data_IF_458271396629
#
_entry.id   IF_458271396629
#
_cell.length_a   1.000
_cell.length_b   1.000
_cell.length_c   1.000
_cell.angle_alpha   90.00
_cell.angle_beta   90.00
_cell.angle_gamma   90.00
#
_symmetry.space_group_name_H-M   'P 1'
#
loop_
_entity.id
_entity.type
_entity.pdbx_description
1 polymer ?
#
# COMPACT_ATOMS: atom_id res chain seq x y z
N UNK A 1 -17.33 22.26 -14.97
CA UNK A 1 -15.56 23.45 -14.42
C UNK A 1 -15.68 23.95 -13.27
N UNK A 2 -14.81 24.79 -12.44
CA UNK A 2 -14.54 25.31 -11.33
C UNK A 2 -14.23 24.00 -10.34
N UNK A 3 -13.97 23.08 -10.21
CA UNK A 3 -13.72 22.34 -9.24
C UNK A 3 -12.49 21.23 -9.21
N UNK A 4 -11.34 21.31 -7.97
CA UNK A 4 -10.79 20.10 -8.41
C UNK A 4 -10.53 18.93 -6.96
N UNK A 5 -10.30 17.96 -7.76
CA UNK A 5 -9.93 16.78 -6.87
C UNK A 5 -8.94 17.16 -5.58
N UNK A 6 -8.61 17.10 -4.59
CA UNK A 6 -7.68 17.35 -3.54
C UNK A 6 -7.73 16.60 -1.72
N UNK A 7 -7.17 16.72 -1.06
CA UNK A 7 -7.02 16.13 0.65
C UNK A 7 -7.45 17.53 0.98
N UNK A 8 -7.93 17.23 2.49
CA UNK A 8 -7.76 18.70 3.42
C UNK A 8 -6.28 18.83 3.90
N UNK A 9 -6.08 19.73 4.78
CA UNK A 9 -4.90 19.69 5.58
C UNK A 9 -4.56 18.49 6.37
N UNK A 10 -3.22 17.53 6.65
CA UNK A 10 -3.09 16.42 7.59
C UNK A 10 -2.02 17.21 7.74
N UNK A 11 -1.19 15.98 8.78
CA UNK A 11 -0.40 16.06 9.46
C UNK A 11 1.16 15.93 9.15
N UNK A 12 0.87 15.36 7.52
CA UNK A 12 2.29 15.38 7.04
C UNK A 12 2.24 16.64 6.13
N UNK A 13 0.94 17.13 5.35
CA UNK A 13 0.94 18.41 4.43
C UNK A 13 -0.09 19.20 5.16
N UNK A 14 0.40 20.15 5.85
CA UNK A 14 -0.78 21.53 6.73
C UNK A 14 -1.46 22.03 5.82
N UNK A 15 -1.09 22.32 4.75
CA UNK A 15 -1.80 23.11 3.76
C UNK A 15 -2.71 22.38 2.89
N UNK A 16 -2.63 20.48 2.90
CA UNK A 16 -3.61 20.05 2.24
C UNK A 16 -3.42 20.21 0.82
N UNK A 17 -4.33 19.38 -0.05
CA UNK A 17 -3.68 19.51 -1.73
C UNK A 17 -4.42 19.45 -2.22
N UNK A 18 -4.21 20.19 -3.83
CA UNK A 18 -5.07 20.01 -5.12
C UNK A 18 -4.29 19.54 -6.08
N UNK A 19 -4.61 18.64 -6.36
CA UNK A 19 -4.58 17.29 -7.63
C UNK A 19 -4.50 17.59 -8.45
N UNK A 20 -5.31 18.76 -9.15
CA UNK A 20 -5.78 19.25 -10.50
C UNK A 20 -6.82 18.30 -11.25
N UNK A 21 -7.46 17.68 -10.49
CA UNK A 21 -8.05 16.86 -11.07
C UNK A 21 -9.74 17.04 -11.25
N UNK A 22 -10.25 16.74 -12.08
CA UNK A 22 -11.69 17.45 -12.57
C UNK A 22 -12.52 16.23 -11.43
N UNK A 23 -13.58 16.54 -10.64
CA UNK A 23 -14.18 15.47 -9.92
C UNK A 23 -15.34 14.86 -10.81
N UNK A 24 -15.78 13.97 -10.91
CA UNK A 24 -16.91 13.11 -11.23
C UNK A 24 -18.33 14.00 -10.64
N UNK A 25 -19.27 14.41 -11.52
CA UNK A 25 -20.74 14.75 -11.33
C UNK A 25 -21.35 13.99 -10.28
N UNK A 26 -21.84 13.71 -9.31
CA UNK A 26 -22.73 12.60 -8.33
C UNK A 26 -23.56 11.86 -9.06
N UNK A 27 -24.25 13.22 -8.99
CA UNK A 27 -25.38 13.36 -9.54
C UNK A 27 -25.82 12.62 -10.94
N UNK A 28 -24.62 13.68 -11.98
CA UNK A 28 -24.85 13.10 -13.21
C UNK A 28 -24.25 11.89 -13.51
N UNK A 29 -23.48 11.69 -12.57
CA UNK A 29 -22.60 10.26 -12.60
C UNK A 29 -24.03 8.52 -12.55
N UNK A 30 -24.30 9.28 -11.49
CA UNK A 30 -25.49 8.17 -10.94
C UNK A 30 -26.93 8.15 -12.34
N UNK A 31 -27.17 9.69 -12.78
CA UNK A 31 -28.35 9.62 -13.74
C UNK A 31 -27.57 8.64 -15.18
N UNK A 32 -26.82 8.76 -15.64
CA UNK A 32 -25.94 7.30 -16.47
C UNK A 32 -25.65 6.06 -15.83
N UNK A 33 -25.87 5.95 -14.93
CA UNK A 33 -26.15 4.12 -14.43
C UNK A 33 -24.47 4.05 -14.15
N UNK A 34 -23.71 4.94 -13.46
CA UNK A 34 -22.41 5.07 -13.78
C UNK A 34 -21.40 4.30 -14.76
N UNK A 35 -22.38 4.64 -15.64
CA UNK A 35 -21.69 3.73 -17.17
C UNK A 35 -20.26 4.48 -17.46
N UNK A 36 -20.09 5.44 -17.29
CA UNK A 36 -18.20 6.03 -17.74
C UNK A 36 -17.26 5.64 -16.60
N UNK A 37 -18.18 5.21 -15.60
CA UNK A 37 -16.80 4.30 -14.42
C UNK A 37 -16.45 3.40 -14.77
N UNK A 38 -17.59 2.36 -15.17
CA UNK A 38 -17.82 1.07 -15.86
C UNK A 38 -16.90 0.66 -16.70
N UNK A 39 -17.14 1.57 -17.45
CA UNK A 39 -16.04 1.64 -18.99
C UNK A 39 -14.29 2.23 -18.46
N UNK A 40 -14.39 2.97 -17.32
CA UNK A 40 -13.21 2.97 -17.37
C UNK A 40 -12.40 1.70 -16.55
N UNK A 41 -13.31 1.48 -15.61
CA UNK A 41 -12.75 0.04 -14.88
C UNK A 41 -12.61 -1.07 -16.01
N UNK A 42 -13.43 -1.59 -17.05
CA UNK A 42 -12.75 -2.46 -17.93
C UNK A 42 -12.22 -2.09 -18.85
N UNK A 43 -11.42 -1.15 -19.25
CA UNK A 43 -10.11 -0.29 -19.49
C UNK A 43 -9.10 -0.41 -18.92
N UNK A 44 -9.08 -0.90 -17.69
CA UNK A 44 -7.77 -0.96 -16.92
C UNK A 44 -7.69 -2.36 -16.29
N UNK A 45 -8.78 -3.26 -16.13
CA UNK A 45 -9.16 -4.62 -16.32
C UNK A 45 -8.58 -5.55 -17.29
N UNK A 46 -8.81 -4.97 -18.75
CA UNK A 46 -8.74 -5.91 -19.87
C UNK A 46 -7.46 -6.98 -20.12
N UNK A 47 -6.50 -6.45 -19.22
CA UNK A 47 -4.94 -7.49 -19.40
C UNK A 47 -4.54 -7.16 -17.77
N UNK A 48 -5.07 -7.05 -16.69
CA UNK A 48 -4.75 -7.54 -15.33
C UNK A 48 -5.55 -7.84 -14.93
N UNK A 49 -4.87 -9.10 -14.23
CA UNK A 49 -5.11 -10.17 -12.91
C UNK A 49 -5.71 -9.14 -11.74
N UNK A 50 -5.15 -7.65 -11.54
CA UNK A 50 -5.44 -6.84 -10.08
C UNK A 50 -5.91 -5.72 -10.93
N UNK A 51 -6.50 -5.20 -10.23
CA UNK A 51 -6.16 -3.74 -10.35
C UNK A 51 -5.85 -2.86 -8.93
N UNK A 52 -5.04 -1.81 -8.78
CA UNK A 52 -4.94 -1.13 -7.65
C UNK A 52 -5.72 0.05 -7.83
N UNK A 53 -7.01 0.29 -6.89
CA UNK A 53 -7.47 1.62 -6.97
C UNK A 53 -7.21 1.98 -5.95
N UNK A 54 -6.48 3.51 -6.76
CA UNK A 54 -6.12 4.37 -5.72
C UNK A 54 -7.13 5.93 -5.11
N UNK A 55 -6.66 5.60 -3.69
CA UNK A 55 -7.90 6.48 -3.00
C UNK A 55 -8.66 5.82 -2.76
N UNK A 56 -9.22 4.86 -2.65
CA UNK A 56 -10.28 4.16 -2.52
C UNK A 56 -11.64 4.79 -1.77
N UNK A 57 -11.31 5.46 -1.35
CA UNK A 57 -12.37 6.25 -0.35
C UNK A 57 -12.69 6.98 -1.53
N UNK A 58 -12.56 7.89 -2.21
CA UNK A 58 -12.77 8.18 -3.68
C UNK A 58 -14.58 7.90 -4.17
N UNK A 59 -14.64 6.47 -3.77
CA UNK A 59 -15.71 5.97 -4.21
C UNK A 59 -17.03 6.32 -3.27
N UNK A 60 -16.73 6.59 -1.64
CA UNK A 60 -17.42 7.35 -1.02
C UNK A 60 -17.84 8.68 -0.75
N UNK A 61 -16.38 9.61 -0.98
CA UNK A 61 -16.24 10.76 -0.90
C UNK A 61 -15.17 11.38 -1.68
N UNK A 62 -14.86 12.41 -2.15
CA UNK A 62 -14.06 13.32 -2.52
C UNK A 62 -13.86 14.87 -2.03
N UNK A 63 -12.43 15.09 -1.41
CA UNK A 63 -12.35 16.32 -0.98
C UNK A 63 -12.35 17.33 -2.35
N UNK A 64 -13.79 18.24 -2.21
CA UNK A 64 -13.57 19.11 -3.84
C UNK A 64 -13.24 20.92 -3.61
N UNK A 65 -11.76 21.10 -4.03
CA UNK A 65 -11.31 22.32 -4.06
C UNK A 65 -11.70 23.10 -4.89
N UNK A 66 -12.12 24.55 -4.71
CA UNK A 66 -12.78 25.41 -5.94
C UNK A 66 -11.33 25.85 -6.59
N UNK A 67 -11.46 25.73 -7.37
CA UNK A 67 -10.87 26.38 -8.63
C UNK A 67 -10.24 27.97 -8.12
N UNK A 68 -9.19 28.43 -8.00
CA UNK A 68 -8.08 29.32 -7.45
C UNK A 68 -8.28 29.66 -5.95
N UNK A 69 -8.96 28.73 -4.87
CA UNK A 69 -9.11 28.61 -3.78
C UNK A 69 -7.73 27.80 -2.89
N UNK A 70 -7.37 27.86 -1.88
CA UNK A 70 -6.75 27.11 -1.13
C UNK A 70 -7.15 25.50 -1.02
N UNK A 71 -6.77 24.49 -0.71
CA UNK A 71 -7.29 23.16 -0.34
C UNK A 71 -8.06 23.17 0.69
N UNK A 72 -7.43 24.33 2.02
CA UNK A 72 -7.96 24.73 3.24
C UNK A 72 -9.49 24.76 2.85
N UNK A 73 -9.60 25.49 2.23
CA UNK A 73 -11.38 25.56 1.52
C UNK A 73 -12.49 24.44 0.65
N UNK A 74 -11.80 23.32 0.65
CA UNK A 74 -12.56 22.36 0.04
C UNK A 74 -13.50 22.04 0.94
N UNK A 75 -14.41 20.77 0.89
CA UNK A 75 -15.52 20.18 1.45
C UNK A 75 -15.30 18.90 0.64
N UNK A 76 -16.26 17.83 1.68
CA UNK A 76 -16.22 16.27 1.13
C UNK A 76 -17.33 16.53 0.45
N UNK A 77 -17.34 15.63 -0.91
CA UNK A 77 -18.91 15.59 -1.50
C UNK A 77 -18.59 14.73 -1.65
N UNK A 78 -20.14 13.86 -1.64
CA UNK A 78 -20.27 12.17 -1.18
C UNK A 78 -21.10 11.44 -2.88
N UNK A 79 -20.31 10.50 -2.74
CA UNK A 79 -20.76 9.62 -3.82
C UNK A 79 -21.70 8.58 -3.62
N UNK A 80 -22.79 7.55 -4.51
CA UNK A 80 -23.04 6.68 -3.66
C UNK A 80 -22.04 5.88 -3.83
N UNK A 81 -21.75 5.26 -2.58
CA UNK A 81 -20.77 4.21 -2.16
C UNK A 81 -20.93 3.06 -2.76
N UNK A 82 -22.33 2.43 -2.35
CA UNK A 82 -22.87 0.89 -2.47
C UNK A 82 -22.77 1.30 -4.17
N UNK A 83 -23.47 1.64 -4.74
CA UNK A 83 -23.35 1.98 -6.65
C UNK A 83 -22.31 1.56 -7.27
N UNK A 84 -21.04 2.41 -6.57
CA UNK A 84 -19.74 2.76 -6.89
C UNK A 84 -18.71 1.42 -6.50
N UNK A 85 -19.01 1.17 -5.54
CA UNK A 85 -18.41 -0.38 -5.16
C UNK A 85 -19.43 -1.28 -5.62
N UNK A 86 -20.13 -1.44 -5.70
CA UNK A 86 -21.00 -2.86 -6.71
C UNK A 86 -20.99 -2.95 -8.06
N UNK A 87 -19.92 -1.63 -8.97
CA UNK A 87 -19.72 -1.70 -10.24
C UNK A 87 -18.59 -2.15 -10.25
N UNK A 88 -17.85 -1.64 -9.19
CA UNK A 88 -16.05 -1.85 -9.12
C UNK A 88 -16.10 -3.20 -8.76
N UNK A 89 -16.77 -4.24 -8.21
CA UNK A 89 -16.74 -5.13 -7.81
C UNK A 89 -17.47 -6.18 -9.14
N UNK A 90 -18.43 -5.74 -9.91
CA UNK A 90 -18.77 -6.74 -11.08
C UNK A 90 -17.88 -6.50 -12.11
N UNK A 91 -17.41 -5.48 -12.39
CA UNK A 91 -16.49 -5.40 -13.14
C UNK A 91 -15.13 -6.49 -13.18
N UNK A 92 -14.72 -5.71 -12.01
CA UNK A 92 -13.38 -6.82 -11.23
C UNK A 92 -14.07 -8.67 -11.50
N UNK A 93 -15.11 -8.99 -11.12
CA UNK A 93 -15.09 -10.52 -11.10
C UNK A 93 -15.57 -10.46 -12.84
N UNK A 94 -15.80 -9.97 -13.58
CA UNK A 94 -15.76 -9.95 -14.97
C UNK A 94 -14.99 -10.48 -15.93
N UNK A 95 -13.51 -9.75 -15.03
CA UNK A 95 -12.74 -9.61 -15.47
C UNK A 95 -11.50 -11.06 -14.98
N UNK A 96 -12.24 -11.76 -13.99
CA UNK A 96 -11.33 -12.95 -12.94
C UNK A 96 -10.61 -12.03 -12.73
N UNK A 97 -10.46 -10.70 -12.01
CA UNK A 97 -9.32 -9.88 -10.89
C UNK A 97 -9.67 -9.55 -9.68
N UNK A 98 -8.78 -9.48 -9.32
CA UNK A 98 -8.50 -9.04 -8.07
C UNK A 98 -8.79 -7.17 -8.23
N UNK A 99 -9.16 -6.67 -6.97
CA UNK A 99 -9.44 -5.28 -6.60
C UNK A 99 -8.21 -5.52 -5.03
N UNK A 100 -7.53 -3.49 -5.01
CA UNK A 100 -6.67 -3.53 -3.97
C UNK A 100 -7.19 -2.17 -3.79
N UNK A 101 -7.93 -1.86 -2.84
CA UNK A 101 -8.28 -0.49 -2.64
C UNK A 101 -7.21 0.13 -1.71
N UNK A 102 -6.45 1.48 -2.33
CA UNK A 102 -5.84 2.01 -1.16
C UNK A 102 -6.43 2.50 -0.22
N UNK A 103 -6.47 2.38 1.07
CA UNK A 103 -7.12 2.75 2.13
C UNK A 103 -6.24 3.20 3.47
N UNK A 104 -5.22 4.56 2.82
CA UNK A 104 -4.48 5.08 3.88
C UNK A 104 -5.33 6.35 3.94
N UNK A 105 -4.40 6.95 4.91
CA UNK A 105 -4.84 7.94 5.46
C UNK A 105 -6.21 8.42 6.35
N UNK A 106 -7.60 9.51 6.17
CA UNK A 106 -8.74 9.62 6.78
C UNK A 106 -9.58 8.32 6.29
N UNK A 107 -9.33 7.14 6.28
CA UNK A 107 -10.42 6.53 5.92
C UNK A 107 -11.64 6.20 6.90
N UNK A 108 -12.92 6.20 5.97
CA UNK A 108 -14.10 6.65 6.45
C UNK A 108 -14.60 5.74 7.17
N UNK A 109 -15.76 5.73 8.28
CA UNK A 109 -15.99 4.30 9.31
C UNK A 109 -16.57 3.55 8.20
N UNK A 110 -16.31 2.25 8.08
CA UNK A 110 -17.34 1.11 7.81
C UNK A 110 -16.53 0.46 6.16
N UNK A 111 -16.00 1.79 5.52
CA UNK A 111 -15.28 1.51 4.41
C UNK A 111 -13.96 0.13 4.24
N UNK A 112 -13.19 -0.46 5.81
CA UNK A 112 -12.62 -1.23 5.56
C UNK A 112 -12.90 -2.52 5.48
N UNK A 113 -14.41 -2.38 6.06
CA UNK A 113 -15.16 -3.54 6.75
C UNK A 113 -16.10 -4.03 5.30
N UNK A 114 -16.78 -2.92 4.18
CA UNK A 114 -17.51 -2.81 3.50
C UNK A 114 -16.06 -3.53 2.05
N UNK A 115 -15.39 -2.84 2.06
CA UNK A 115 -14.12 -3.55 1.05
C UNK A 115 -13.88 -4.53 1.60
N UNK A 116 -13.80 -5.64 2.61
CA UNK A 116 -13.45 -6.80 3.16
C UNK A 116 -15.05 -7.83 2.77
N UNK A 117 -16.10 -7.16 3.14
CA UNK A 117 -17.35 -8.23 3.08
C UNK A 117 -17.65 -8.48 1.27
N UNK A 118 -16.71 -7.42 0.31
CA UNK A 118 -16.64 -7.46 -1.13
C UNK A 118 -15.72 -8.67 -1.72
N UNK A 119 -14.83 -9.14 -0.71
CA UNK A 119 -14.00 -9.94 -1.17
C UNK A 119 -12.33 -8.87 -1.89
N UNK A 120 -12.66 -6.95 -1.43
CA UNK A 120 -11.07 -6.41 -1.77
C UNK A 120 -10.27 -6.63 -0.92
N UNK A 121 -9.15 -6.05 -1.36
CA UNK A 121 -8.02 -5.94 -0.34
C UNK A 121 -7.88 -4.67 -0.34
N UNK A 122 -7.58 -4.66 1.29
CA UNK A 122 -7.56 -3.23 1.28
C UNK A 122 -5.65 -3.07 1.07
N UNK A 123 -5.05 -2.02 1.88
CA UNK A 123 -3.32 -1.90 1.54
C UNK A 123 -2.71 -1.96 3.35
N UNK A 124 -1.36 -2.96 3.69
CA UNK A 124 -0.85 -2.21 4.59
C UNK A 124 0.76 -2.09 4.10
N UNK A 125 1.19 -1.31 4.68
CA UNK A 125 2.19 -0.08 4.61
C UNK A 125 3.14 -0.13 6.00
N UNK A 126 4.05 -0.83 6.12
CA UNK A 126 5.23 -0.87 7.22
C UNK A 126 5.35 0.35 7.82
N UNK A 127 5.48 1.32 6.78
CA UNK A 127 5.47 2.76 7.76
C UNK A 127 4.26 3.58 8.48
N UNK A 128 3.22 2.88 7.87
CA UNK A 128 1.86 3.05 8.76
C UNK A 128 1.46 2.16 9.89
N UNK A 129 2.11 0.96 10.57
CA UNK A 129 1.33 -0.15 10.77
C UNK A 129 2.09 -0.35 12.44
N UNK A 130 1.36 0.84 13.17
CA UNK A 130 1.74 1.05 14.37
C UNK A 130 0.38 0.23 15.57
N UNK A 131 0.75 -0.17 16.74
CA UNK A 131 0.25 0.40 18.02
C UNK A 131 -0.20 1.24 18.27
N UNK A 132 -1.33 1.44 18.27
CA UNK A 132 -2.43 2.83 18.33
C UNK A 132 -2.55 3.77 17.31
N UNK A 133 -2.06 3.23 16.18
CA UNK A 133 -2.34 3.24 15.10
C UNK A 133 -1.86 4.84 14.52
N UNK A 134 -2.67 5.62 13.63
CA UNK A 134 -2.19 7.42 13.34
C UNK A 134 -2.27 8.44 14.56
N UNK A 135 -2.71 7.71 15.36
CA UNK A 135 -3.22 9.22 16.50
C UNK A 135 -2.69 8.99 17.48
N UNK A 136 -1.16 7.47 17.46
CA UNK A 136 -0.49 7.22 18.83
C UNK A 136 0.29 5.83 18.43
N UNK A 137 1.38 6.37 18.16
CA UNK A 137 2.77 5.42 17.46
C UNK A 137 3.21 4.40 18.97
N UNK A 138 3.14 3.75 19.47
CA UNK A 138 3.50 3.13 20.69
C UNK A 138 4.62 2.20 20.24
N UNK A 139 4.44 1.66 19.24
CA UNK A 139 5.76 0.72 18.48
C UNK A 139 5.16 -0.14 17.13
N UNK A 140 6.02 -0.70 16.46
CA UNK A 140 5.46 -1.84 15.23
C UNK A 140 4.36 -2.61 15.63
N UNK A 141 3.51 -2.61 15.19
CA UNK A 141 2.20 -3.58 14.91
C UNK A 141 3.35 -5.26 14.74
N UNK A 142 2.91 -6.00 15.65
CA UNK A 142 3.23 -7.39 16.03
C UNK A 142 2.66 -7.92 14.00
N UNK A 143 3.64 -9.22 13.94
CA UNK A 143 3.28 -9.64 12.70
C UNK A 143 1.10 -10.61 12.44
N UNK A 144 1.09 -11.33 13.58
CA UNK A 144 0.20 -11.07 13.56
C UNK A 144 -1.20 -10.86 13.66
N UNK A 145 -0.75 -9.69 13.93
CA UNK A 145 -2.21 -8.21 14.20
C UNK A 145 -2.18 -7.47 12.74
N UNK A 146 -1.39 -7.75 11.68
CA UNK A 146 -1.61 -7.40 10.52
C UNK A 146 -2.88 -7.60 10.12
N UNK A 147 -3.24 -7.25 8.86
CA UNK A 147 -4.84 -7.29 8.22
C UNK A 147 -5.08 -8.06 7.25
N UNK A 148 -5.50 -9.63 7.45
CA UNK A 148 -5.40 -10.54 6.12
C UNK A 148 -5.56 -9.99 4.99
N UNK A 149 -6.60 -9.25 4.82
CA UNK A 149 -7.15 -9.09 3.63
C UNK A 149 -6.40 -7.91 3.00
N UNK A 150 -4.88 -8.08 2.96
CA UNK A 150 -4.75 -6.38 2.27
C UNK A 150 -3.57 -7.36 1.25
N UNK A 151 -3.16 -6.29 0.57
CA UNK A 151 -1.71 -6.05 0.06
C UNK A 151 -0.49 -5.60 0.99
N UNK A 152 0.45 -6.89 1.87
CA UNK A 152 1.07 -5.64 2.57
C UNK A 152 2.21 -5.19 1.86
N UNK A 153 3.20 -4.33 2.22
CA UNK A 153 4.44 -3.40 1.48
C UNK A 153 5.26 -3.04 2.87
N UNK A 154 6.42 -2.86 2.59
CA UNK A 154 7.27 -2.02 3.28
C UNK A 154 7.21 -0.46 3.28
N UNK A 155 6.93 0.05 1.36
CA UNK A 155 7.19 1.01 1.51
C UNK A 155 6.38 1.40 -0.03
N UNK A 156 6.26 2.67 -0.33
CA UNK A 156 5.19 3.29 -2.01
C UNK A 156 5.81 3.86 -2.63
N UNK A 157 5.13 4.11 -3.27
CA UNK A 157 6.43 4.73 -4.54
C UNK A 157 6.32 6.41 -4.15
N UNK A 158 5.63 7.01 -3.19
CA UNK A 158 5.26 8.29 -2.66
C UNK A 158 6.13 8.04 -1.24
N UNK A 159 6.61 6.83 -0.81
CA UNK A 159 7.67 7.17 0.47
C UNK A 159 8.39 6.82 -0.14
N UNK A 160 9.58 6.98 1.22
CA UNK A 160 11.07 6.26 0.95
C UNK A 160 11.73 5.67 0.63
N UNK A 161 12.52 5.18 -0.43
CA UNK A 161 12.57 3.51 -0.45
C UNK A 161 13.38 2.99 1.14
N UNK A 162 13.55 2.00 1.25
CA UNK A 162 13.70 0.73 2.11
C UNK A 162 14.85 1.12 3.07
N UNK A 163 15.74 1.38 1.96
CA UNK A 163 17.77 1.58 2.11
C UNK A 163 17.46 3.19 2.54
N UNK A 164 16.24 4.13 2.11
CA UNK A 164 16.75 5.39 2.15
C UNK A 164 15.98 6.21 3.57
N UNK A 165 14.85 5.11 4.12
CA UNK A 165 14.69 5.05 5.45
C UNK A 165 15.33 4.59 6.49
N UNK A 166 15.74 3.69 6.36
CA UNK A 166 16.96 2.86 7.57
C UNK A 166 18.23 3.95 7.42
N UNK A 167 19.04 4.51 6.46
CA UNK A 167 19.93 5.07 6.55
C UNK A 167 19.67 6.81 7.54
N UNK A 168 18.41 6.97 6.89
CA UNK A 168 17.81 8.40 7.43
C UNK A 168 18.16 9.19 6.02
N UNK A 169 18.28 9.21 4.98
CA UNK A 169 18.84 9.67 4.12
C UNK A 169 17.29 10.50 3.17
N UNK A 170 16.30 9.82 3.56
CA UNK A 170 14.97 10.88 3.57
C UNK A 170 14.65 12.22 4.30
N UNK A 171 15.13 12.25 4.97
CA UNK A 171 15.37 13.29 6.17
C UNK A 171 16.08 14.30 5.49
N UNK A 172 17.47 13.94 5.45
CA UNK A 172 18.33 14.84 4.75
C UNK A 172 17.91 15.60 3.67
N UNK A 173 17.51 14.29 2.31
CA UNK A 173 16.89 15.15 1.22
C UNK A 173 15.72 16.31 1.44
N UNK A 174 14.58 16.05 2.31
CA UNK A 174 13.33 16.85 2.24
C UNK A 174 13.99 18.42 3.44
N UNK A 175 15.15 18.12 4.30
CA UNK A 175 16.18 19.15 4.99
C UNK A 175 16.96 20.07 3.43
N UNK A 176 17.61 19.22 2.67
CA UNK A 176 18.42 19.71 1.65
C UNK A 176 17.19 20.50 0.86
N UNK A 177 16.04 20.49 0.79
CA UNK A 177 14.94 20.65 -0.43
C UNK A 177 14.10 21.63 0.69
N UNK A 178 14.06 21.85 1.85
CA UNK A 178 13.22 23.12 2.57
C UNK A 178 11.86 22.35 2.94
N UNK A 179 11.70 20.90 2.71
CA UNK A 179 10.84 20.62 2.59
C UNK A 179 10.13 20.63 4.41
N UNK A 180 10.85 21.18 5.11
CA UNK A 180 10.93 20.48 6.89
C UNK A 180 10.17 21.28 7.40
N UNK A 181 9.04 20.47 8.15
CA UNK A 181 8.12 21.28 9.00
C UNK A 181 8.22 21.99 10.64
N UNK A 182 9.16 20.97 10.83
CA UNK A 182 9.88 21.33 12.05
C UNK A 182 11.56 21.48 12.20
N UNK A 183 12.04 21.55 13.27
CA UNK A 183 13.78 21.85 13.28
C UNK A 183 14.28 20.26 12.95
N UNK A 184 15.09 20.20 11.82
CA UNK A 184 15.97 19.28 11.45
C UNK A 184 16.09 18.16 12.48
N UNK A 185 16.54 19.10 13.03
CA UNK A 185 16.84 17.72 14.30
C UNK A 185 15.79 16.96 15.07
N UNK A 186 14.91 17.66 15.22
CA UNK A 186 13.68 16.89 15.49
C UNK A 186 13.22 15.78 14.92
N UNK A 187 13.32 16.00 13.43
CA UNK A 187 12.62 15.18 12.27
C UNK A 187 13.52 13.98 11.99
N UNK A 188 15.11 14.09 12.00
CA UNK A 188 15.85 13.26 12.64
C UNK A 188 15.91 12.42 14.05
N UNK A 189 15.78 12.86 15.29
CA UNK A 189 15.30 12.04 16.23
C UNK A 189 13.90 11.12 16.04
N UNK A 190 13.19 11.93 15.33
CA UNK A 190 11.83 11.52 15.37
C UNK A 190 12.08 10.07 14.55
N UNK A 191 12.60 9.99 13.20
CA UNK A 191 12.99 9.30 11.49
C UNK A 191 13.78 8.00 12.47
N UNK A 192 14.76 8.38 13.75
CA UNK A 192 15.48 7.22 14.10
C UNK A 192 14.94 6.34 15.03
N UNK A 193 13.77 6.80 16.04
CA UNK A 193 12.76 6.39 16.84
C UNK A 193 12.08 5.73 16.12
N UNK A 194 11.78 6.01 15.06
CA UNK A 194 10.34 5.28 14.21
C UNK A 194 11.36 4.07 14.03
N UNK A 195 12.62 4.11 13.31
CA UNK A 195 13.27 2.61 12.71
C UNK A 195 14.27 1.94 13.48
N UNK A 196 14.46 2.43 14.77
CA UNK A 196 14.93 1.84 15.76
C UNK A 196 13.56 0.75 16.86
N UNK A 197 12.58 1.50 16.73
CA UNK A 197 11.46 0.67 17.07
C UNK A 197 11.01 -0.57 16.61
N UNK A 198 10.95 -0.52 15.14
CA UNK A 198 11.34 -1.64 13.91
C UNK A 198 11.97 -2.40 14.05
N UNK A 199 13.66 -2.11 14.44
CA UNK A 199 14.59 -3.17 14.48
C UNK A 199 14.63 -3.64 15.46
N UNK A 200 14.36 -3.28 16.77
CA UNK A 200 13.58 -3.48 18.33
C UNK A 200 12.58 -4.89 17.85
N UNK A 201 11.80 -4.91 17.30
CA UNK A 201 10.64 -5.61 16.90
C UNK A 201 10.97 -6.69 15.70
N UNK A 202 11.69 -6.46 15.01
CA UNK A 202 13.01 -7.91 14.20
C UNK A 202 13.56 -8.39 14.95
N UNK A 203 14.23 -7.99 16.05
CA UNK A 203 15.46 -8.38 17.03
C UNK A 203 14.62 -8.92 17.88
N UNK A 204 13.29 -8.93 18.25
CA UNK A 204 12.12 -9.29 19.30
C UNK A 204 12.00 -10.42 18.70
N UNK A 205 11.52 -11.17 17.45
CA UNK A 205 11.12 -11.83 16.32
C UNK A 205 12.57 -12.83 16.03
N UNK A 206 13.52 -12.30 16.30
CA UNK A 206 14.66 -12.93 16.33
C UNK A 206 14.91 -13.06 14.29
N UNK A 207 14.90 -11.61 13.89
CA UNK A 207 14.61 -11.78 12.23
C UNK A 207 15.93 -10.99 12.10
N UNK A 208 16.93 -10.32 13.57
CA UNK A 208 18.23 -9.89 13.37
C UNK A 208 19.01 -10.46 14.50
N UNK A 209 20.57 -10.53 14.36
CA UNK A 209 20.91 -10.29 12.88
C UNK A 209 20.83 -10.84 11.92
N UNK A 210 20.53 -10.43 10.44
CA UNK A 210 20.13 -10.94 9.53
C UNK A 210 21.34 -10.70 9.04
N UNK A 211 21.86 -11.80 8.06
CA UNK A 211 23.06 -12.15 6.98
C UNK A 211 23.00 -11.11 5.68
N UNK A 212 21.62 -11.28 5.46
CA UNK A 212 21.58 -10.74 3.79
C UNK A 212 21.14 -9.05 4.36
N UNK A 213 20.84 -8.59 5.58
CA UNK A 213 20.84 -6.87 6.05
C UNK A 213 19.47 -6.95 6.27
N UNK A 214 19.57 -5.84 6.77
CA UNK A 214 17.85 -5.32 7.36
C UNK A 214 16.78 -5.11 6.85
N UNK A 215 16.86 -4.96 5.19
CA UNK A 215 16.29 -4.63 4.06
C UNK A 215 15.27 -6.22 3.91
N UNK A 216 16.69 -7.24 3.89
CA UNK A 216 16.07 -8.72 3.71
C UNK A 216 14.97 -8.76 5.08
N UNK A 217 15.58 -8.93 6.04
CA UNK A 217 15.12 -9.33 7.24
C UNK A 217 13.51 -8.84 7.30
N UNK A 218 13.26 -7.35 7.28
CA UNK A 218 12.06 -6.60 6.84
C UNK A 218 11.21 -7.32 5.99
N UNK A 219 11.83 -8.00 4.88
CA UNK A 219 11.11 -8.57 3.71
C UNK A 219 10.29 -9.80 4.60
N UNK A 220 11.07 -10.65 5.06
CA UNK A 220 11.07 -11.54 5.93
C UNK A 220 10.13 -11.48 7.15
N UNK A 221 10.25 -10.20 7.83
CA UNK A 221 8.65 -10.11 8.53
C UNK A 221 7.52 -9.98 7.71
N UNK A 222 7.67 -9.37 6.51
CA UNK A 222 6.17 -9.80 5.69
C UNK A 222 5.82 -10.82 5.78
N UNK A 223 6.24 -12.31 5.25
CA UNK A 223 6.19 -13.47 5.49
C UNK A 223 5.49 -13.92 6.86
N UNK A 224 5.35 -13.20 7.75
CA UNK A 224 5.30 -13.72 9.37
C UNK A 224 4.02 -12.98 9.17
N UNK A 225 3.29 -12.28 7.98
CA UNK A 225 2.21 -11.27 8.27
C UNK A 225 0.90 -12.25 7.92
N UNK A 226 -0.13 -12.16 8.23
CA UNK A 226 -1.76 -12.91 7.46
C UNK A 226 -1.51 -12.35 5.79
N UNK A 227 -1.23 -11.31 5.62
CA UNK A 227 -1.85 -10.61 4.51
C UNK A 227 -1.82 -11.76 3.10
N UNK A 228 -2.91 -11.43 2.51
CA UNK A 228 -3.22 -12.12 1.17
C UNK A 228 -2.26 -11.72 0.15
N UNK A 229 -1.75 -10.44 -0.25
CA UNK A 229 -0.75 -10.23 -1.05
C UNK A 229 0.57 -9.71 -0.40
N UNK A 230 2.01 -9.65 -0.87
CA UNK A 230 2.79 -9.34 -0.18
C UNK A 230 3.38 -8.72 -1.21
N UNK A 231 3.59 -7.48 -1.53
CA UNK A 231 4.33 -6.71 -2.97
C UNK A 231 5.83 -6.06 -2.36
N UNK A 232 6.91 -6.60 -3.03
CA UNK A 232 8.23 -6.34 -3.17
C UNK A 232 8.57 -4.96 -4.18
N UNK A 233 9.15 -4.00 -3.77
CA UNK A 233 9.36 -2.66 -4.80
C UNK A 233 10.57 -3.03 -4.71
N UNK A 234 10.44 -3.47 -6.53
CA UNK A 234 12.07 -3.30 -7.01
C UNK A 234 13.08 -2.17 -6.80
N UNK A 235 12.87 -1.09 -6.30
CA UNK A 235 14.29 -0.47 -5.85
C UNK A 235 14.82 -1.35 -4.68
N UNK A 236 13.91 -1.87 -3.62
CA UNK A 236 14.59 -2.47 -2.68
C UNK A 236 15.55 -3.53 -3.28
N UNK A 237 15.11 -4.25 -4.16
CA UNK A 237 15.74 -5.39 -4.88
C UNK A 237 17.37 -4.90 -6.18
N UNK A 238 17.21 -3.61 -5.60
CA UNK A 238 18.69 -2.94 -6.52
C UNK A 238 19.24 -2.24 -5.11
N UNK A 239 19.22 -1.73 -4.47
CA UNK A 239 19.41 -1.05 -2.98
C UNK A 239 18.83 0.48 -3.58
N UNK A 240 18.26 0.87 -4.28
CA UNK A 240 17.94 2.02 -4.68
C UNK A 240 17.59 3.30 -3.52
N UNK A 241 18.36 4.14 -3.50
CA UNK A 241 18.01 5.07 -2.28
C UNK A 241 17.22 6.58 -2.44
N UNK A 242 16.69 6.44 -4.06
CA UNK A 242 16.28 7.73 -4.63
C UNK A 242 14.70 7.43 -4.34
N UNK A 243 14.21 8.14 -4.05
CA UNK A 243 12.64 8.31 -3.77
C UNK A 243 12.05 8.81 -5.24
N UNK A 244 11.21 7.58 -5.62
CA UNK A 244 11.06 7.82 -7.16
C UNK A 244 9.80 9.08 -7.30
N UNK A 245 9.04 9.40 -6.18
CA UNK A 245 8.11 10.60 -5.86
C UNK A 245 8.38 11.15 -4.66
N UNK A 246 8.14 12.68 -4.46
CA UNK A 246 8.51 13.58 -3.29
C UNK A 246 6.45 14.04 -2.96
N UNK A 247 5.63 13.77 -2.48
CA UNK A 247 4.86 14.29 -2.48
C UNK A 247 4.13 15.84 -2.15
N UNK A 248 3.69 16.73 -2.90
CA UNK A 248 3.52 17.87 -2.52
C UNK A 248 4.32 18.72 -3.14
N UNK A 249 5.24 18.10 -4.20
CA UNK A 249 6.82 18.63 -4.96
C UNK A 249 6.59 18.51 -6.32
N UNK A 250 6.66 19.73 -7.32
CA UNK A 250 6.55 19.76 -8.73
C UNK A 250 8.07 19.94 -9.26
N UNK A 251 8.83 21.06 -9.47
CA UNK A 251 9.77 21.39 -9.47
C UNK A 251 11.22 20.90 -8.82
N UNK A 252 11.04 20.79 -7.23
CA UNK A 252 12.05 20.35 -6.34
C UNK A 252 13.04 19.14 -6.98
N UNK A 253 11.58 18.13 -7.13
CA UNK A 253 12.59 16.66 -6.93
C UNK A 253 12.14 15.99 -8.19
N UNK A 254 13.18 15.33 -9.24
CA UNK A 254 12.49 14.55 -10.60
C UNK A 254 11.55 13.84 -10.47
N UNK A 255 10.32 14.19 -9.96
CA UNK A 255 9.11 13.21 -9.60
C UNK A 255 8.82 12.44 -11.16
N UNK A 256 8.36 11.01 -10.81
CA UNK A 256 8.01 10.58 -12.17
C UNK A 256 9.52 10.05 -13.38
N UNK A 257 10.79 10.71 -12.92
CA UNK A 257 11.46 10.40 -14.05
C UNK A 257 12.92 9.87 -13.16
N UNK A 258 12.92 9.56 -12.48
CA UNK A 258 14.61 8.49 -12.24
C UNK A 258 13.88 7.27 -12.71
N UNK A 259 15.23 6.45 -13.63
CA UNK A 259 15.14 4.88 -13.77
C UNK A 259 15.51 4.03 -12.27
N UNK A 260 14.81 2.65 -12.07
CA UNK A 260 15.66 1.79 -11.20
C UNK A 260 17.04 2.06 -11.41
N UNK A 261 17.79 2.28 -10.11
CA UNK A 261 19.00 2.37 -10.40
C UNK A 261 19.68 1.58 -8.84
N UNK A 262 21.14 0.79 -8.89
CA UNK A 262 21.62 0.18 -7.81
C UNK A 262 22.12 1.57 -7.12
N UNK A 263 22.63 1.29 -5.55
CA UNK A 263 23.08 1.85 -4.55
C UNK A 263 23.87 3.06 -4.77
N UNK A 264 24.41 3.23 -5.69
CA UNK A 264 25.34 4.09 -6.36
C UNK A 264 24.89 5.17 -7.42
N UNK A 265 23.25 5.04 -7.46
CA UNK A 265 22.71 5.84 -8.70
C UNK A 265 22.85 5.64 -10.05
N UNK A 266 23.34 4.21 -10.74
CA UNK A 266 23.95 3.90 -11.70
C UNK A 266 22.01 3.06 -11.97
N UNK A 267 21.51 3.54 -13.39
CA UNK A 267 20.65 2.90 -14.25
C UNK A 267 20.78 1.11 -14.25
N UNK A 268 20.01 0.40 -13.70
CA UNK A 268 19.97 -0.99 -13.46
C UNK A 268 18.92 -1.60 -14.67
N UNK A 269 19.39 -2.10 -16.02
CA UNK A 269 18.64 -2.32 -17.20
C UNK A 269 18.01 -3.58 -16.78
N UNK A 270 16.92 -4.22 -17.12
CA UNK A 270 16.49 -5.08 -16.82
C UNK A 270 17.02 -6.93 -17.23
N UNK A 271 17.84 -6.86 -18.11
CA UNK A 271 19.00 -7.39 -18.21
C UNK A 271 19.87 -8.05 -17.24
N UNK A 272 20.45 -6.57 -16.60
CA UNK A 272 21.26 -6.98 -15.37
C UNK A 272 20.94 -7.04 -13.71
N UNK A 273 19.13 -6.98 -13.97
CA UNK A 273 18.35 -7.51 -13.03
C UNK A 273 18.59 -8.46 -11.83
N UNK A 274 18.91 -9.97 -12.59
CA UNK A 274 19.16 -11.21 -12.47
C UNK A 274 20.58 -11.33 -11.67
N UNK A 275 21.04 -10.20 -11.95
CA UNK A 275 22.79 -10.42 -11.59
C UNK A 275 22.73 -9.68 -9.81
N UNK A 276 21.73 -8.84 -9.17
CA UNK A 276 21.28 -8.33 -8.80
C UNK A 276 21.63 -9.69 -7.36
N UNK A 277 22.07 -9.56 -6.25
CA UNK A 277 22.67 -9.92 -4.78
C UNK A 277 20.98 -9.63 -4.44
N UNK A 278 20.66 -8.51 -4.12
CA UNK A 278 19.21 -8.25 -3.87
C UNK A 278 18.20 -9.09 -4.08
N UNK A 279 17.95 -8.63 -5.60
CA UNK A 279 17.16 -9.43 -5.95
C UNK A 279 16.84 -10.81 -6.12
N UNK A 280 18.28 -11.69 -5.95
CA UNK A 280 18.14 -13.25 -5.47
C UNK A 280 17.56 -13.05 -3.67
N UNK A 281 18.53 -12.89 -2.75
CA UNK A 281 17.68 -12.57 -1.63
C UNK A 281 16.39 -12.87 -1.49
N UNK A 282 15.90 -10.94 -2.14
CA UNK A 282 14.69 -11.64 -1.88
C UNK A 282 13.40 -12.82 -2.74
N UNK A 283 14.01 -12.76 -3.94
CA UNK A 283 13.47 -13.99 -4.78
C UNK A 283 13.53 -14.70 -3.63
N UNK A 284 14.78 -15.39 -3.37
CA UNK A 284 14.84 -16.85 -2.04
C UNK A 284 13.68 -16.76 -1.54
N UNK A 285 13.64 -15.55 -0.51
CA UNK A 285 12.86 -15.30 0.64
C UNK A 285 11.17 -15.81 0.22
N UNK A 286 10.70 -15.03 -1.06
CA UNK A 286 9.48 -15.79 -1.99
C UNK A 286 9.11 -16.48 -2.16
N UNK A 287 10.19 -17.43 -2.79
CA UNK A 287 10.26 -18.85 -3.52
C UNK A 287 9.68 -19.92 -2.46
N UNK A 288 10.07 -20.09 -1.44
CA UNK A 288 9.62 -21.21 -0.75
C UNK A 288 8.40 -21.45 -0.09
N UNK A 289 7.27 -21.27 -0.19
CA UNK A 289 6.24 -21.58 0.02
C UNK A 289 5.19 -22.48 -0.56
N UNK A 290 5.50 -22.60 -1.76
CA UNK A 290 5.10 -23.65 -2.57
C UNK A 290 4.53 -25.19 -2.21
N UNK A 291 5.30 -25.63 -1.08
CA UNK A 291 5.49 -27.20 -0.74
C UNK A 291 5.09 -26.79 0.50
N UNK A 292 4.36 -26.26 1.40
CA UNK A 292 3.59 -26.77 2.45
C UNK A 292 2.00 -26.47 2.48
N UNK A 293 1.79 -25.82 1.80
CA UNK A 293 0.33 -25.74 1.14
C UNK A 293 -0.52 -26.76 0.75
N UNK A 294 0.15 -27.76 0.03
CA UNK A 294 -0.07 -29.24 -0.30
C UNK A 294 -0.26 -30.00 0.56
N UNK A 295 -0.21 -30.13 1.45
CA UNK A 295 0.18 -30.71 2.81
C UNK A 295 -0.83 -31.03 4.10
N UNK A 296 -1.53 -29.97 3.95
CA UNK A 296 -2.82 -29.68 4.97
C UNK A 296 -3.88 -29.88 4.12
N UNK A 297 -4.03 -30.25 2.67
CA UNK A 297 -5.42 -30.62 2.07
C UNK A 297 -5.96 -32.13 1.57
N UNK A 298 -4.83 -33.01 2.66
CA UNK A 298 -4.90 -34.13 2.42
C UNK A 298 -5.78 -35.49 3.48
N UNK A 299 -5.49 -34.29 4.74
CA UNK A 299 -5.56 -35.30 6.07
C UNK A 299 -7.66 -35.11 6.83
N UNK A 300 -7.99 -34.20 5.80
CA UNK A 300 -9.26 -33.90 6.28
C UNK A 300 -10.40 -34.54 5.71
N UNK A 301 -10.59 -35.34 4.52
CA UNK A 301 -11.39 -36.62 3.94
C UNK A 301 -11.46 -37.42 4.45
N UNK A 302 -10.87 -38.68 4.95
CA UNK A 302 -10.88 -39.91 5.37
C UNK A 302 -11.63 -40.12 6.69
N UNK A 303 -12.40 -39.29 7.25
CA UNK A 303 -13.46 -39.47 8.48
C UNK A 303 -14.73 -39.25 8.18
N UNK A 304 -15.07 -40.21 7.34
CA UNK A 304 -16.92 -40.27 6.74
C UNK A 304 -17.15 -41.42 6.50
N UNK A 305 -16.63 -42.94 6.67
CA UNK A 305 -17.44 -43.89 6.35
C UNK A 305 -17.09 -45.72 6.63
N UNK A 306 -17.63 -44.87 8.20
CA UNK A 306 -17.95 -46.21 9.01
C UNK A 306 -19.17 -46.70 10.08
N UNK A 307 -20.47 -46.41 9.76
CA UNK A 307 -21.43 -46.64 10.52
C UNK A 307 -22.44 -47.02 10.31
N UNK A 308 -22.08 -48.26 9.68
CA UNK A 308 -23.28 -49.11 10.07
C UNK A 308 -24.47 -49.31 9.84
N UNK A 309 -24.97 -50.60 8.93
CA UNK A 309 -26.44 -51.07 8.67
C UNK A 309 -26.19 -52.36 9.88
N UNK A 310 -26.93 -52.58 10.51
CA UNK A 310 -27.65 -53.73 10.64
C UNK A 310 -28.90 -54.71 9.71
N UNK A 311 -28.45 -55.77 9.56
CA UNK A 311 -30.00 -56.18 8.50
C UNK A 311 -30.11 -57.34 9.81
N UNK A 312 -31.60 -57.42 9.48
CA UNK A 312 -32.88 -58.34 10.09
C UNK A 312 -32.50 -59.39 10.79
N UNK A 313 -33.43 -59.88 12.14
CA UNK A 313 -34.33 -60.67 12.22
C UNK A 313 -35.73 -59.94 12.55
#
# INVERSE_FOLDING_TARGET
AGMSVGAPPDDFNRRGQDWGQPPWRPDALAAEGCRPFAELLRSGLRHAGALRVDHVMGLSRLWWVPEGRPPTEGTYVRYDRDAMLGVLALEAYRAGAAVIGEDLGTVEDGMREELAERGMLGTSVQRFEYLGGSAGRHGPLPPDQWRANCLATLTTHDLPTTAAWLSGEHVDLRARLGLLTRPEADEKAAAAAERDGWLAELTRLGLLPDPDGEVAALHRFLRLTPARMLGVWLPDATGDRRPQNLPGTAAVHPNWRLPVADARGRPVPLEELPDSTLLRILADIFAHDTADASAHDTTENDIEESHGRPGSC
#
